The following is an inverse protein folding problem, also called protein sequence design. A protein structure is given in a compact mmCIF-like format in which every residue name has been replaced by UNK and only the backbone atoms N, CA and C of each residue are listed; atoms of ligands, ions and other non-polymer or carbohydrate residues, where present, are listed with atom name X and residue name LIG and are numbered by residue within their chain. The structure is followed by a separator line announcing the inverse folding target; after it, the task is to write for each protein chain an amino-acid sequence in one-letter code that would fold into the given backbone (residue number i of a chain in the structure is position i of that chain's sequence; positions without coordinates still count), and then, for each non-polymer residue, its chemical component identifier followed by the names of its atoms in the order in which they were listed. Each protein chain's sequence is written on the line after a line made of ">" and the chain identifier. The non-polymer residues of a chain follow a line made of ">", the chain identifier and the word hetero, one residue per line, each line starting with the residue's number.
data_IF_628252890182
#
_entry.id   IF_628252890182
#
_cell.length_a   1.000
_cell.length_b   1.000
_cell.length_c   1.000
_cell.angle_alpha   90.00
_cell.angle_beta   90.00
_cell.angle_gamma   90.00
#
_symmetry.space_group_name_H-M   'P 1'
#
loop_
_entity.id
_entity.type
_entity.pdbx_description
1 polymer ?
#
# COMPACT_ATOMS: atom_id res chain seq x y z
N UNK A 1 86.92 -68.73 -58.03
CA UNK A 1 86.84 -68.30 -56.85
C UNK A 1 87.01 -67.18 -56.32
N UNK A 2 86.60 -66.88 -55.77
CA UNK A 2 85.44 -66.57 -54.70
C UNK A 2 84.14 -66.00 -54.62
N UNK A 3 83.21 -66.24 -54.19
CA UNK A 3 81.90 -65.96 -53.43
C UNK A 3 81.56 -64.73 -53.80
N UNK A 4 79.75 -63.95 -53.95
CA UNK A 4 79.02 -63.37 -53.44
C UNK A 4 78.83 -62.77 -51.71
N UNK A 5 78.57 -61.60 -51.73
CA UNK A 5 77.79 -61.22 -50.42
C UNK A 5 76.83 -60.13 -50.75
N UNK A 6 75.47 -60.27 -50.83
CA UNK A 6 74.33 -58.78 -51.21
C UNK A 6 74.62 -58.88 -49.29
N UNK A 7 74.58 -57.36 -48.92
CA UNK A 7 73.95 -57.25 -47.66
C UNK A 7 72.67 -55.91 -47.56
N UNK A 8 71.73 -55.66 -47.80
CA UNK A 8 71.07 -54.95 -47.61
C UNK A 8 71.65 -53.71 -46.60
N UNK A 9 71.33 -52.26 -47.38
CA UNK A 9 71.78 -50.79 -47.29
C UNK A 9 70.77 -50.87 -45.56
N UNK A 10 71.03 -50.56 -44.61
CA UNK A 10 70.40 -49.97 -43.01
C UNK A 10 69.78 -48.61 -43.87
N UNK A 11 69.01 -48.64 -42.45
CA UNK A 11 68.01 -46.87 -42.48
C UNK A 11 68.87 -45.95 -42.32
N UNK A 12 69.54 -45.23 -42.77
CA UNK A 12 70.27 -44.17 -41.46
C UNK A 12 69.32 -43.21 -40.49
N UNK A 13 69.97 -43.48 -39.57
CA UNK A 13 69.35 -42.62 -38.45
C UNK A 13 69.75 -41.07 -38.35
N UNK A 14 69.07 -40.07 -38.72
CA UNK A 14 69.30 -38.97 -38.57
C UNK A 14 68.03 -38.39 -38.08
N UNK A 15 68.09 -39.11 -37.06
CA UNK A 15 66.56 -38.54 -36.21
C UNK A 15 66.63 -36.56 -35.58
N UNK A 16 66.46 -35.93 -36.55
CA UNK A 16 66.13 -34.65 -37.00
C UNK A 16 66.11 -33.98 -35.49
N UNK A 17 67.87 -33.24 -34.74
CA UNK A 17 67.57 -32.83 -33.45
C UNK A 17 66.66 -31.64 -33.47
N UNK A 18 66.54 -31.11 -34.74
CA UNK A 18 65.50 -29.68 -34.37
C UNK A 18 63.57 -30.40 -34.34
N UNK A 19 63.21 -31.53 -34.37
CA UNK A 19 61.95 -32.31 -34.11
C UNK A 19 61.88 -32.35 -32.28
N UNK A 20 63.06 -33.07 -32.12
CA UNK A 20 63.10 -33.60 -30.59
C UNK A 20 63.27 -31.97 -29.57
N UNK A 21 64.09 -30.98 -30.00
CA UNK A 21 64.15 -29.65 -29.25
C UNK A 21 62.46 -29.11 -29.59
N UNK A 22 61.83 -28.99 -30.84
CA UNK A 22 60.71 -28.46 -31.02
C UNK A 22 59.66 -29.71 -29.85
N UNK A 23 59.14 -30.31 -29.96
CA UNK A 23 58.91 -31.28 -28.92
C UNK A 23 58.46 -31.01 -27.71
N UNK A 24 60.20 -31.07 -27.10
CA UNK A 24 60.46 -30.69 -25.42
C UNK A 24 60.11 -29.23 -25.48
N UNK A 25 60.09 -28.62 -26.51
CA UNK A 25 59.90 -27.23 -25.93
C UNK A 25 58.50 -26.96 -26.07
N UNK A 26 57.68 -27.56 -26.36
CA UNK A 26 56.35 -27.29 -26.75
C UNK A 26 55.58 -28.50 -25.42
N UNK A 27 56.51 -29.42 -25.24
CA UNK A 27 55.64 -29.71 -23.54
C UNK A 27 56.17 -29.07 -22.48
N UNK A 28 57.70 -28.56 -22.36
CA UNK A 28 57.25 -27.07 -21.34
C UNK A 28 56.61 -26.32 -21.63
N UNK A 29 56.28 -25.47 -22.43
CA UNK A 29 55.52 -24.62 -22.62
C UNK A 29 53.73 -24.91 -22.58
N UNK A 30 53.46 -26.32 -22.70
CA UNK A 30 52.06 -26.95 -22.17
C UNK A 30 52.16 -27.16 -20.50
N UNK A 31 53.28 -27.71 -20.50
CA UNK A 31 53.28 -27.55 -18.94
C UNK A 31 53.36 -26.34 -18.00
N UNK A 32 53.81 -25.49 -18.58
CA UNK A 32 53.81 -24.01 -17.84
C UNK A 32 52.52 -23.23 -18.13
N UNK A 33 51.94 -23.49 -19.33
CA UNK A 33 50.37 -22.94 -19.74
C UNK A 33 49.68 -23.33 -18.88
N UNK A 34 49.51 -24.79 -18.21
CA UNK A 34 49.00 -25.77 -17.03
C UNK A 34 49.22 -25.20 -15.80
N UNK A 35 50.28 -24.86 -15.42
CA UNK A 35 50.47 -24.54 -14.39
C UNK A 35 49.98 -23.00 -14.02
N UNK A 36 50.08 -22.02 -15.18
CA UNK A 36 49.36 -20.43 -14.79
C UNK A 36 48.31 -20.42 -14.80
N UNK A 37 47.35 -21.77 -15.61
CA UNK A 37 45.80 -21.64 -15.77
C UNK A 37 45.42 -22.80 -14.54
N UNK A 38 46.13 -23.79 -13.78
CA UNK A 38 45.87 -24.29 -12.61
C UNK A 38 46.13 -23.55 -11.25
N UNK A 39 47.07 -22.26 -11.06
CA UNK A 39 46.80 -21.02 -10.42
C UNK A 39 45.93 -19.62 -10.72
N UNK A 40 45.44 -19.93 -11.69
CA UNK A 40 44.63 -18.96 -12.06
C UNK A 40 43.12 -19.58 -11.31
N UNK A 41 42.79 -20.43 -11.29
CA UNK A 41 41.44 -21.18 -10.71
C UNK A 41 41.81 -21.48 -9.28
N UNK A 42 42.87 -20.98 -8.43
CA UNK A 42 43.37 -21.18 -6.84
C UNK A 42 42.85 -19.87 -6.63
N UNK A 43 43.16 -18.84 -6.79
CA UNK A 43 42.42 -17.25 -6.72
C UNK A 43 41.08 -16.68 -6.48
N UNK A 44 40.61 -17.36 -7.04
CA UNK A 44 39.17 -16.99 -7.29
C UNK A 44 38.46 -17.44 -5.91
N UNK A 45 38.53 -18.69 -5.59
CA UNK A 45 38.01 -19.22 -3.93
C UNK A 45 38.24 -18.23 -2.89
N UNK A 46 39.64 -17.55 -2.85
CA UNK A 46 39.64 -16.46 -1.59
C UNK A 46 38.70 -15.07 -1.58
N UNK A 47 38.61 -14.91 -3.06
CA UNK A 47 37.82 -13.75 -3.36
C UNK A 47 35.84 -14.17 -3.22
N UNK A 48 35.55 -15.22 -3.64
CA UNK A 48 34.52 -16.12 -2.90
C UNK A 48 33.88 -15.78 -1.91
N UNK A 49 34.95 -16.63 -0.88
CA UNK A 49 35.34 -17.10 0.45
C UNK A 49 34.69 -16.08 1.23
N UNK A 50 35.55 -14.39 1.04
CA UNK A 50 35.23 -13.22 1.47
C UNK A 50 34.14 -12.83 1.07
N UNK A 51 33.63 -12.95 -0.29
CA UNK A 51 32.31 -12.68 -0.42
C UNK A 51 30.88 -12.88 0.32
N UNK A 52 31.40 -14.42 0.30
CA UNK A 52 30.35 -15.24 1.32
C UNK A 52 30.12 -14.89 2.55
N UNK A 53 31.72 -14.91 2.98
CA UNK A 53 31.38 -13.53 4.44
C UNK A 53 30.84 -12.91 4.52
N UNK A 54 30.83 -11.97 3.52
CA UNK A 54 30.21 -10.66 3.61
C UNK A 54 28.84 -10.65 3.44
N UNK A 55 28.61 -11.53 2.70
CA UNK A 55 27.11 -11.89 2.76
C UNK A 55 26.31 -12.34 3.78
N UNK A 56 26.82 -13.49 4.46
CA UNK A 56 26.93 -13.84 5.97
C UNK A 56 26.64 -13.11 6.84
N UNK A 57 27.97 -12.18 7.14
CA UNK A 57 27.83 -11.15 8.29
C UNK A 57 26.66 -10.31 7.69
N UNK A 58 26.08 -9.78 6.89
CA UNK A 58 25.19 -8.77 6.28
C UNK A 58 23.43 -9.39 6.48
N UNK A 59 23.28 -10.85 6.14
CA UNK A 59 22.29 -11.44 6.50
C UNK A 59 21.74 -11.62 7.95
N UNK A 60 23.78 -12.00 8.83
CA UNK A 60 23.11 -12.30 10.43
C UNK A 60 22.51 -10.38 10.58
N UNK A 61 23.12 -9.88 10.50
CA UNK A 61 23.06 -8.36 10.86
C UNK A 61 21.44 -8.18 10.63
N UNK A 62 21.23 -8.40 9.55
CA UNK A 62 19.63 -8.04 9.01
C UNK A 62 18.56 -8.77 9.59
N UNK A 63 19.28 -10.07 10.16
CA UNK A 63 18.33 -10.52 10.55
C UNK A 63 17.95 -10.21 12.13
N UNK A 64 18.96 -10.00 12.56
CA UNK A 64 19.11 -9.03 14.21
C UNK A 64 17.90 -8.13 13.52
N UNK A 65 18.35 -7.19 12.94
CA UNK A 65 17.08 -5.75 13.14
C UNK A 65 15.77 -6.20 12.83
N UNK A 66 15.99 -7.35 12.43
CA UNK A 66 14.27 -7.82 12.65
C UNK A 66 13.92 -8.23 13.23
N UNK A 67 15.32 -9.50 14.27
CA UNK A 67 14.44 -10.01 15.79
C UNK A 67 14.25 -8.52 16.29
N UNK A 68 15.30 -7.53 16.69
CA UNK A 68 14.90 -6.43 17.38
C UNK A 68 13.59 -5.58 16.94
N UNK A 69 13.25 -5.61 15.87
CA UNK A 69 11.99 -4.57 15.30
C UNK A 69 10.80 -5.67 15.93
N UNK A 70 10.87 -7.27 15.65
CA UNK A 70 10.12 -8.01 16.25
C UNK A 70 9.67 -8.06 17.58
N UNK A 71 10.43 -7.72 18.53
CA UNK A 71 10.56 -7.60 19.93
C UNK A 71 10.20 -5.98 20.63
N UNK A 72 10.50 -5.14 19.88
CA UNK A 72 9.88 -3.85 20.11
C UNK A 72 8.43 -3.40 20.02
N UNK A 73 7.87 -4.33 18.84
CA UNK A 73 6.55 -4.24 18.28
C UNK A 73 5.69 -5.01 19.53
N UNK A 74 6.24 -6.46 19.99
CA UNK A 74 5.87 -7.18 21.13
C UNK A 74 5.61 -6.63 22.01
N UNK A 75 6.78 -5.48 22.64
CA UNK A 75 6.56 -4.73 24.13
C UNK A 75 5.77 -3.41 23.97
N UNK A 76 5.41 -3.02 22.49
CA UNK A 76 4.49 -2.00 22.62
C UNK A 76 3.34 -2.78 22.55
N UNK A 77 2.78 -3.60 21.70
CA UNK A 77 1.66 -4.44 22.07
C UNK A 77 1.09 -4.62 23.39
N UNK A 78 2.20 -5.05 24.38
CA UNK A 78 2.09 -5.06 25.59
C UNK A 78 1.50 -3.98 26.23
N UNK A 79 2.19 -3.06 26.21
CA UNK A 79 2.09 -1.66 26.90
C UNK A 79 0.61 -1.17 26.58
N UNK A 80 0.31 -1.16 25.03
CA UNK A 80 -1.03 -0.73 25.04
C UNK A 80 -1.94 -1.39 25.40
N UNK A 81 -1.75 -3.06 25.45
CA UNK A 81 -2.77 -4.14 26.43
C UNK A 81 -3.24 -3.50 27.68
N UNK A 82 -1.99 -3.54 28.79
CA UNK A 82 -1.99 -2.82 29.84
C UNK A 82 -2.97 -1.49 29.98
N UNK A 83 -2.81 -0.61 28.98
CA UNK A 83 -3.16 0.67 28.72
C UNK A 83 -4.71 0.39 28.52
N UNK A 84 -5.05 -0.23 27.79
CA UNK A 84 -6.51 -0.56 27.02
C UNK A 84 -7.17 -1.17 28.67
N UNK A 85 -6.46 -2.12 29.21
CA UNK A 85 -6.97 -2.35 30.44
C UNK A 85 -7.57 -1.77 31.48
N UNK A 86 -6.49 -0.81 31.71
CA UNK A 86 -6.59 0.24 32.75
C UNK A 86 -7.30 1.04 32.51
N UNK A 87 -7.99 1.94 31.14
CA UNK A 87 -9.19 2.15 30.85
C UNK A 87 -10.14 1.30 30.60
N UNK A 88 -10.58 0.11 30.60
CA UNK A 88 -11.54 -0.67 30.37
C UNK A 88 -12.12 -0.90 32.47
N UNK A 89 -10.97 -0.24 33.11
CA UNK A 89 -10.89 -0.39 34.41
C UNK A 89 -11.43 1.10 34.91
N UNK A 90 -11.53 2.12 34.67
CA UNK A 90 -11.93 2.78 34.94
C UNK A 90 -13.38 2.94 34.23
N UNK A 91 -13.75 2.80 33.24
CA UNK A 91 -14.63 2.91 32.35
C UNK A 91 -15.95 2.25 33.60
N UNK A 92 -15.35 0.79 33.72
CA UNK A 92 -16.32 -0.09 34.89
C UNK A 92 -16.46 0.60 36.42
N UNK A 93 -15.48 1.47 36.85
CA UNK A 93 -15.29 2.24 37.65
C UNK A 93 -16.51 3.10 37.86
N UNK A 94 -16.22 3.99 37.02
CA UNK A 94 -16.43 5.30 36.81
C UNK A 94 -18.05 5.82 35.88
N UNK A 95 -18.40 4.64 35.09
CA UNK A 95 -19.48 5.34 34.31
C UNK A 95 -20.84 5.20 35.33
N UNK A 96 -20.71 3.49 36.09
CA UNK A 96 -22.62 3.44 36.67
C UNK A 96 -22.06 4.56 37.94
N UNK A 97 -20.97 5.66 38.64
CA UNK A 97 -20.79 5.99 39.22
C UNK A 97 -21.87 7.21 39.00
N UNK A 98 -21.45 7.60 37.28
CA UNK A 98 -21.67 9.19 36.72
C UNK A 98 -23.05 8.80 36.29
N UNK A 99 -23.62 7.97 36.03
CA UNK A 99 -25.36 7.51 35.44
C UNK A 99 -26.20 7.79 37.18
N UNK A 100 -25.37 7.27 38.31
CA UNK A 100 -26.21 7.10 39.45
C UNK A 100 -26.35 9.17 39.78
N UNK A 101 -25.18 9.60 39.56
CA UNK A 101 -24.97 11.35 39.98
C UNK A 101 -25.69 11.80 39.14
N UNK A 102 -26.06 11.81 37.50
CA UNK A 102 -27.11 12.54 37.08
C UNK A 102 -28.51 12.04 36.86
N UNK A 103 -28.54 10.68 37.41
CA UNK A 103 -30.09 10.36 37.71
C UNK A 103 -30.25 11.48 39.50
N UNK A 104 -29.42 11.03 40.12
CA UNK A 104 -29.60 12.05 41.28
C UNK A 104 -29.98 13.93 40.87
N UNK A 105 -29.68 13.99 40.22
CA UNK A 105 -28.78 15.89 39.44
C UNK A 105 -30.35 15.69 38.67
N UNK A 106 -30.88 14.85 37.91
CA UNK A 106 -32.12 15.19 37.14
C UNK A 106 -33.51 14.68 38.30
N UNK A 107 -33.33 13.95 39.79
CA UNK A 107 -34.35 13.74 40.51
C UNK A 107 -34.31 15.41 41.06
N UNK A 108 -33.71 15.92 41.43
CA UNK A 108 -33.98 17.37 41.91
C UNK A 108 -33.85 18.29 41.32
N UNK A 109 -33.64 18.48 39.83
CA UNK A 109 -34.17 19.34 38.58
C UNK A 109 -35.84 19.09 38.49
N UNK A 110 -36.12 17.68 38.66
CA UNK A 110 -37.50 17.38 38.64
C UNK A 110 -38.75 18.24 39.94
N UNK A 111 -37.88 17.93 40.96
CA UNK A 111 -38.43 18.37 42.47
C UNK A 111 -38.64 19.80 42.22
N UNK A 112 -37.81 21.00 42.06
CA UNK A 112 -37.54 22.21 41.62
C UNK A 112 -38.66 22.19 40.69
N UNK A 113 -38.57 22.18 39.55
CA UNK A 113 -39.68 22.22 38.50
C UNK A 113 -40.84 22.23 39.14
N UNK A 114 -41.37 21.44 39.97
CA UNK A 114 -42.88 21.60 40.24
C UNK A 114 -43.59 22.65 41.47
N UNK A 115 -42.20 23.73 41.63
CA UNK A 115 -42.68 24.70 42.22
C UNK A 115 -42.79 25.85 41.37
N UNK A 116 -42.47 26.23 40.42
CA UNK A 116 -43.30 27.25 39.16
C UNK A 116 -44.35 26.91 38.82
N UNK A 117 -45.60 26.43 38.78
CA UNK A 117 -46.48 26.57 37.97
C UNK A 117 -47.41 28.34 38.27
N UNK A 118 -47.58 28.76 37.68
CA UNK A 118 -48.80 29.68 37.64
C UNK A 118 -49.94 29.46 36.50
N UNK A 119 -50.83 29.27 37.18
CA UNK A 119 -52.24 28.33 36.21
C UNK A 119 -52.44 30.13 35.29
N UNK A 120 -52.74 29.68 34.04
CA UNK A 120 -54.23 30.27 33.36
C UNK A 120 -54.50 29.36 32.04
N UNK A 121 -55.58 29.03 32.78
CA UNK A 121 -57.16 27.97 31.17
C UNK A 121 -57.61 29.21 30.18
N UNK A 122 -57.61 29.50 28.99
CA UNK A 122 -59.27 29.76 28.91
C UNK A 122 -59.03 29.00 27.16
N UNK A 123 -60.23 28.57 26.85
CA UNK A 123 -61.24 27.86 25.96
C UNK A 123 -60.88 28.46 24.26
N UNK A 124 -60.47 26.96 23.45
CA UNK A 124 -61.17 26.90 22.68
C UNK A 124 -61.64 27.50 21.42
N UNK A 125 -61.24 27.45 20.34
CA UNK A 125 -61.95 27.70 19.39
C UNK A 125 -61.64 27.21 17.58
N UNK A 126 -62.24 26.20 17.34
CA UNK A 126 -62.22 25.81 15.55
C UNK A 126 -62.94 26.03 15.08
N UNK A 127 -62.85 25.50 13.47
CA UNK A 127 -62.19 25.93 11.99
C UNK A 127 -63.21 26.83 11.17
N UNK A 128 -62.78 26.94 10.21
CA UNK A 128 -63.31 27.74 9.26
C UNK A 128 -62.47 27.39 7.93
N UNK A 129 -63.41 26.64 7.23
CA UNK A 129 -63.87 25.59 5.51
C UNK A 129 -63.82 26.77 4.29
N UNK A 130 -63.30 26.46 3.50
CA UNK A 130 -63.04 26.71 1.94
C UNK A 130 -62.46 26.50 1.02
N UNK A 131 -62.88 25.65 -0.27
CA UNK A 131 -62.67 25.27 -1.23
C UNK A 131 -63.21 25.95 -2.17
N UNK A 132 -63.29 25.54 -3.75
CA UNK A 132 -62.01 25.16 -4.60
C UNK A 132 -62.12 26.19 -5.58
N UNK A 133 -61.39 26.03 -6.61
CA UNK A 133 -61.48 26.15 -8.33
C UNK A 133 -60.72 27.52 -8.57
N UNK A 134 -59.74 27.22 -9.79
CA UNK A 134 -59.62 26.42 -11.73
C UNK A 134 -58.60 26.87 -12.10
N UNK A 135 -57.67 25.50 -12.58
CA UNK A 135 -57.41 25.73 -14.44
C UNK A 135 -56.08 26.42 -15.26
N UNK A 136 -55.60 26.33 -15.90
CA UNK A 136 -55.12 26.99 -16.81
C UNK A 136 -53.71 27.45 -16.64
N UNK A 137 -52.84 27.89 -17.53
CA UNK A 137 -52.61 27.09 -19.06
C UNK A 137 -51.10 26.24 -19.12
N UNK A 138 -50.44 25.72 -20.16
CA UNK A 138 -49.55 25.42 -21.23
C UNK A 138 -47.70 26.03 -20.99
N UNK A 139 -47.02 25.09 -21.64
CA UNK A 139 -45.58 25.62 -21.79
C UNK A 139 -44.45 24.84 -21.99
N UNK A 140 -44.52 24.04 -22.55
CA UNK A 140 -43.25 23.05 -23.07
C UNK A 140 -41.86 23.56 -23.39
N UNK A 141 -41.11 22.75 -23.40
CA UNK A 141 -39.41 23.74 -23.98
C UNK A 141 -38.35 22.51 -23.47
N UNK A 142 -38.18 21.87 -24.60
CA UNK A 142 -37.09 20.94 -24.85
C UNK A 142 -35.47 21.41 -24.93
N UNK A 143 -34.30 20.83 -24.22
CA UNK A 143 -33.20 21.24 -24.54
C UNK A 143 -31.94 20.61 -23.97
N UNK A 144 -31.93 19.25 -24.77
CA UNK A 144 -30.61 18.86 -24.62
C UNK A 144 -29.08 19.31 -24.96
N UNK A 145 -28.14 18.80 -23.96
CA UNK A 145 -26.93 19.36 -24.24
C UNK A 145 -26.09 18.17 -24.81
N UNK A 146 -24.94 18.79 -25.57
CA UNK A 146 -24.32 18.54 -26.53
C UNK A 146 -23.26 19.53 -26.77
N UNK A 147 -22.22 19.35 -26.02
CA UNK A 147 -20.98 19.65 -26.79
C UNK A 147 -19.77 19.14 -26.26
N UNK A 148 -18.80 18.87 -27.13
CA UNK A 148 -17.60 17.59 -27.31
C UNK A 148 -16.40 19.09 -27.91
N UNK A 149 -15.63 18.48 -27.95
CA UNK A 149 -13.88 18.82 -28.54
C UNK A 149 -14.05 20.61 -27.91
N UNK A 150 -12.44 20.68 -27.89
CA UNK A 150 -11.03 20.59 -28.28
C UNK A 150 -9.81 20.56 -26.79
N UNK A 151 -8.57 20.08 -26.61
CA UNK A 151 -8.20 19.89 -27.43
C UNK A 151 -7.02 21.22 -27.45
N UNK A 152 -6.24 21.32 -26.21
CA UNK A 152 -5.28 22.27 -26.56
C UNK A 152 -4.24 21.99 -25.38
N UNK A 153 -2.99 22.41 -25.71
CA UNK A 153 -1.60 21.85 -25.19
C UNK A 153 -0.76 23.47 -24.87
N UNK A 154 -0.73 23.53 -23.45
CA UNK A 154 0.19 24.45 -22.88
C UNK A 154 0.27 24.18 -21.59
N UNK A 155 1.43 23.97 -21.26
CA UNK A 155 2.50 24.61 -20.97
C UNK A 155 3.03 24.92 -19.16
N UNK A 156 3.41 24.05 -18.39
CA UNK A 156 3.75 24.17 -16.90
C UNK A 156 4.19 26.53 -16.89
N UNK A 157 3.24 26.85 -15.88
CA UNK A 157 4.57 27.64 -14.97
C UNK A 157 4.50 27.45 -13.65
N UNK A 158 5.90 26.87 -13.20
CA UNK A 158 6.57 27.28 -11.91
C UNK A 158 6.29 28.14 -12.05
N UNK A 159 5.77 28.14 -10.42
CA UNK A 159 6.27 29.82 -9.81
C UNK A 159 5.93 29.94 -8.09
N UNK A 160 7.04 29.92 -7.59
CA UNK A 160 7.40 29.86 -6.11
C UNK A 160 6.88 31.41 -5.78
N UNK A 161 6.66 31.39 -4.41
CA UNK A 161 7.03 32.29 -3.15
C UNK A 161 5.67 33.54 -2.87
N UNK A 162 5.49 33.85 -1.30
CA UNK A 162 4.73 33.76 -0.40
C UNK A 162 4.21 35.33 0.13
N UNK A 163 2.82 34.62 0.63
CA UNK A 163 2.58 35.84 1.70
C UNK A 163 1.53 35.51 2.18
N UNK A 164 1.10 35.26 3.66
CA UNK A 164 0.42 35.62 4.75
C UNK A 164 -1.12 36.42 4.59
N UNK A 165 -2.22 35.45 5.05
CA UNK A 165 -3.28 36.15 5.66
C UNK A 165 -3.67 35.66 6.96
N UNK A 166 -3.86 36.03 7.92
CA UNK A 166 -4.34 35.49 8.91
C UNK A 166 -5.93 35.56 9.08
N UNK A 167 -6.40 34.28 9.68
CA UNK A 167 -7.87 34.57 10.24
C UNK A 167 -7.76 33.59 11.50
N UNK A 168 -8.25 33.93 12.52
CA UNK A 168 -8.60 33.58 13.79
C UNK A 168 -9.10 31.91 14.05
N UNK A 169 -8.74 31.05 14.75
CA UNK A 169 -9.45 30.32 15.52
C UNK A 169 -10.43 29.17 15.42
N UNK A 170 -10.06 27.53 14.75
CA UNK A 170 -10.66 26.42 15.03
C UNK A 170 -10.04 25.64 15.04
N UNK A 171 -10.20 24.85 16.17
CA UNK A 171 -9.12 23.38 16.52
C UNK A 171 -8.08 22.72 15.33
N UNK A 172 -7.04 22.43 16.43
CA UNK A 172 -6.18 21.69 15.94
C UNK A 172 -6.55 20.97 14.39
N UNK A 173 -6.24 20.86 13.41
CA UNK A 173 -6.64 19.77 12.56
C UNK A 173 -6.12 18.68 12.76
N UNK A 174 -7.12 18.04 12.77
CA UNK A 174 -7.37 16.33 12.85
C UNK A 174 -6.09 16.15 11.47
N UNK A 175 -4.86 16.20 11.16
CA UNK A 175 -4.02 15.79 10.29
C UNK A 175 -4.29 14.79 9.56
N UNK A 176 -5.25 14.60 9.17
CA UNK A 176 -5.40 13.38 7.87
C UNK A 176 -6.24 13.82 7.01
N UNK A 177 -5.63 13.48 5.49
CA UNK A 177 -6.23 14.49 4.27
C UNK A 177 -6.84 13.13 3.66
N UNK A 178 -8.55 13.96 3.28
CA UNK A 178 -9.34 13.45 2.78
C UNK A 178 -9.02 12.02 2.01
N UNK A 179 -8.14 12.15 1.31
CA UNK A 179 -7.26 10.50 0.89
C UNK A 179 -7.05 9.65 1.71
N UNK A 180 -6.93 10.51 2.85
CA UNK A 180 -6.70 9.23 4.25
C UNK A 180 -8.14 9.10 4.81
N UNK A 181 -9.12 10.03 5.00
CA UNK A 181 -9.95 9.30 5.18
C UNK A 181 -10.75 8.39 4.72
N UNK A 182 -11.38 8.91 3.26
CA UNK A 182 -11.54 7.77 2.17
C UNK A 182 -10.87 6.17 1.81
N UNK A 183 -9.51 5.90 2.21
CA UNK A 183 -9.20 5.00 2.84
C UNK A 183 -9.66 4.22 3.92
N UNK A 184 -9.54 4.62 5.05
CA UNK A 184 -10.14 4.66 5.90
C UNK A 184 -11.81 4.27 6.10
N UNK A 185 -12.66 5.20 5.38
CA UNK A 185 -13.79 4.71 5.39
C UNK A 185 -13.79 3.56 4.50
N UNK A 186 -13.57 3.74 3.43
CA UNK A 186 -13.19 2.35 2.78
C UNK A 186 -13.27 0.69 3.04
N UNK A 187 -11.93 0.74 4.30
CA UNK A 187 -11.92 -0.54 5.08
C UNK A 187 -13.10 -1.19 5.95
N UNK A 188 -14.08 0.54 6.46
CA UNK A 188 -14.78 -0.02 7.21
C UNK A 188 -16.53 0.01 6.84
N UNK A 189 -16.75 0.20 5.48
CA UNK A 189 -17.65 0.02 4.58
C UNK A 189 -17.92 -0.89 4.23
N UNK A 190 -16.93 -1.68 3.61
CA UNK A 190 -15.96 -2.68 2.48
C UNK A 190 -15.72 -3.91 3.54
N UNK A 191 -16.30 -4.82 2.95
CA UNK A 191 -15.11 -6.56 3.95
C UNK A 191 -14.10 -6.42 2.99
N UNK A 192 -13.29 -6.89 3.84
CA UNK A 192 -11.82 -7.31 2.89
C UNK A 192 -11.73 -8.02 1.55
N UNK A 193 -12.04 -9.20 1.97
CA UNK A 193 -12.51 -9.97 0.59
C UNK A 193 -13.25 -9.40 -0.55
N UNK A 194 -14.49 -8.45 -0.38
CA UNK A 194 -15.12 -7.80 -1.34
C UNK A 194 -14.19 -6.78 -1.56
N UNK A 195 -13.26 -6.31 -1.15
CA UNK A 195 -12.34 -5.52 -1.85
C UNK A 195 -10.98 -6.10 -2.12
N UNK A 196 -10.68 -7.07 -1.82
CA UNK A 196 -9.98 -8.08 -3.07
C UNK A 196 -10.03 -8.35 -3.90
N UNK A 197 -11.57 -8.54 -4.27
CA UNK A 197 -12.34 -9.09 -5.79
C UNK A 197 -12.43 -7.95 -6.76
N UNK A 198 -13.02 -6.92 -5.90
CA UNK A 198 -12.90 -5.55 -6.40
C UNK A 198 -12.52 -4.85 -6.91
N UNK A 199 -13.20 -3.72 -8.08
CA UNK A 199 -12.50 -2.20 -8.29
C UNK A 199 -12.76 -1.34 -8.40
N UNK A 200 -12.38 0.05 -8.59
CA UNK A 200 -13.38 1.09 -8.85
C UNK A 200 -14.18 1.04 -9.44
N UNK A 201 -14.44 0.85 -10.54
CA UNK A 201 -15.65 0.76 -11.34
C UNK A 201 -15.82 -0.76 -12.50
N UNK A 202 -15.32 -1.66 -11.77
CA UNK A 202 -14.67 -3.09 -12.51
C UNK A 202 -14.27 -3.16 -13.52
N UNK A 203 -14.06 -4.56 -14.05
CA UNK A 203 -13.67 -4.73 -15.46
C UNK A 203 -11.74 -5.58 -14.92
N UNK A 204 -11.23 -5.78 -16.33
CA UNK A 204 -10.04 -6.40 -16.54
C UNK A 204 -8.98 -5.49 -15.90
N UNK A 205 -7.82 -5.71 -15.31
CA UNK A 205 -6.75 -4.88 -15.14
C UNK A 205 -6.18 -4.63 -16.66
N UNK A 206 -5.74 -2.59 -17.25
CA UNK A 206 -5.07 -2.43 -18.18
C UNK A 206 -3.99 -3.02 -18.85
N UNK A 207 -3.31 -3.90 -17.70
CA UNK A 207 -2.09 -4.50 -17.86
C UNK A 207 -2.02 -5.86 -17.36
N UNK A 208 -1.96 -6.93 -18.08
CA UNK A 208 -1.71 -8.26 -17.51
C UNK A 208 -2.66 -8.81 -17.76
N UNK A 209 -2.69 -10.48 -17.66
CA UNK A 209 -4.38 -11.12 -17.22
C UNK A 209 -4.20 -11.53 -16.36
N UNK A 210 -4.64 -10.01 -15.52
CA UNK A 210 -5.37 -10.36 -14.51
C UNK A 210 -6.70 -11.04 -14.44
N UNK A 211 -7.21 -11.45 -13.62
CA UNK A 211 -8.58 -11.60 -13.06
C UNK A 211 -9.83 -10.57 -13.52
N UNK A 212 -10.77 -10.58 -13.71
CA UNK A 212 -11.97 -9.96 -13.61
C UNK A 212 -12.13 -9.76 -12.53
N UNK A 213 -12.52 -8.06 -11.88
CA UNK A 213 -12.44 -7.68 -10.50
C UNK A 213 -14.24 -7.04 -11.25
N UNK A 214 -14.88 -7.69 -9.76
CA UNK A 214 -16.14 -7.01 -9.74
C UNK A 214 -16.16 -5.07 -9.62
N UNK A 215 -17.23 -4.95 -9.61
CA UNK A 215 -16.93 -3.15 -9.55
C UNK A 215 -17.48 -2.94 -8.03
N UNK A 216 -17.13 -1.63 -7.04
CA UNK A 216 -17.66 -1.66 -5.99
C UNK A 216 -18.69 -0.77 -5.94
N UNK A 217 -20.02 -1.30 -4.87
CA UNK A 217 -21.22 -0.98 -4.87
C UNK A 217 -21.09 0.34 -4.80
N UNK A 218 -21.87 1.13 -5.88
CA UNK A 218 -21.95 2.17 -6.46
C UNK A 218 -22.55 3.44 -5.43
N UNK A 219 -22.96 2.93 -4.93
CA UNK A 219 -24.21 3.42 -3.50
C UNK A 219 -23.06 4.12 -2.43
N UNK A 220 -22.18 2.43 -2.14
CA UNK A 220 -21.70 2.58 -0.66
C UNK A 220 -20.32 3.87 -1.57
N UNK A 221 -19.67 3.46 -2.31
CA UNK A 221 -19.04 4.30 -3.24
C UNK A 221 -18.87 5.79 -3.00
N UNK A 222 -20.18 5.62 -3.71
CA UNK A 222 -20.78 8.06 -3.94
C UNK A 222 -20.79 8.24 -2.50
N UNK A 223 -21.37 7.57 -1.32
CA UNK A 223 -21.63 7.99 0.17
C UNK A 223 -20.47 8.58 0.71
N UNK A 224 -19.11 7.47 0.60
CA UNK A 224 -18.15 7.81 1.27
C UNK A 224 -17.19 9.09 0.30
N UNK A 225 -17.31 9.21 -0.63
CA UNK A 225 -16.22 10.22 -1.37
C UNK A 225 -17.35 11.40 -1.50
N UNK A 226 -18.83 11.42 -1.41
CA UNK A 226 -19.31 12.97 -0.77
C UNK A 226 -19.28 12.97 0.86
N UNK A 227 -19.10 11.86 1.37
CA UNK A 227 -18.76 12.53 2.70
C UNK A 227 -17.84 13.11 3.54
N UNK A 228 -16.60 12.66 2.04
CA UNK A 228 -14.86 13.22 2.47
C UNK A 228 -15.00 14.67 1.91
N UNK A 229 -15.97 14.66 0.48
CA UNK A 229 -15.72 15.84 -0.07
C UNK A 229 -16.52 17.10 0.49
N UNK A 230 -17.37 16.63 1.73
CA UNK A 230 -18.52 17.15 2.39
C UNK A 230 -17.26 17.96 3.54
N UNK A 231 -16.62 17.10 3.78
CA UNK A 231 -15.24 17.85 4.88
C UNK A 231 -14.39 18.35 4.64
N UNK A 232 -14.00 17.68 3.74
CA UNK A 232 -12.79 18.12 2.50
C UNK A 232 -12.54 18.84 1.28
N UNK A 233 -13.57 20.26 1.46
CA UNK A 233 -13.68 20.26 -0.05
C UNK A 233 -12.64 20.78 -0.90
N UNK A 234 -11.30 20.92 -0.57
CA UNK A 234 -10.55 21.11 -1.22
C UNK A 234 -9.81 20.07 -1.74
N UNK A 235 -10.59 18.85 -1.76
CA UNK A 235 -10.40 17.61 -2.61
C UNK A 235 -10.93 16.95 -3.59
N UNK A 236 -10.45 17.07 -4.70
CA UNK A 236 -11.53 16.14 -5.81
C UNK A 236 -11.41 14.88 -5.80
N UNK A 237 -12.74 14.82 -6.80
CA UNK A 237 -13.00 13.31 -6.60
C UNK A 237 -12.17 12.82 -7.78
N UNK A 238 -11.41 12.90 -8.19
CA UNK A 238 -10.20 12.18 -9.03
C UNK A 238 -9.41 11.63 -8.09
N UNK A 239 -8.91 12.50 -7.54
CA UNK A 239 -7.55 12.06 -6.08
C UNK A 239 -8.70 11.44 -5.19
N UNK A 240 -9.94 11.11 -4.73
CA UNK A 240 -10.77 10.38 -3.74
C UNK A 240 -10.45 8.69 -4.55
N UNK A 241 -10.71 8.83 -6.10
CA UNK A 241 -10.96 7.49 -7.15
C UNK A 241 -9.65 7.06 -7.09
N UNK A 242 -8.83 7.98 -7.32
CA UNK A 242 -7.05 7.63 -7.03
C UNK A 242 -6.73 6.68 -6.01
N UNK A 243 -6.87 7.42 -4.58
CA UNK A 243 -6.65 7.06 -3.70
C UNK A 243 -7.60 5.64 -3.31
N UNK A 244 -8.64 5.48 -3.53
CA UNK A 244 -9.03 4.44 -3.24
C UNK A 244 -8.39 3.12 -4.58
N UNK A 245 -8.28 2.99 -5.56
CA UNK A 245 -7.67 2.28 -6.39
C UNK A 245 -6.44 2.04 -5.87
N UNK A 246 -5.27 2.54 -5.80
CA UNK A 246 -4.01 2.52 -4.81
C UNK A 246 -4.10 1.79 -3.87
N UNK A 247 -5.56 1.90 -2.64
CA UNK A 247 -5.37 1.37 -1.56
C UNK A 247 -6.28 -0.47 -1.87
N UNK A 248 -7.17 -0.41 -2.74
CA UNK A 248 -7.68 -2.20 -3.72
C UNK A 248 -5.93 -2.59 -4.21
N UNK A 249 -5.29 -2.13 -4.90
CA UNK A 249 -3.89 -2.68 -5.45
C UNK A 249 -3.00 -3.00 -4.33
N UNK A 250 -2.34 -1.82 -3.39
CA UNK A 250 -2.00 -2.37 -1.89
C UNK A 250 -2.63 -3.71 -1.45
N UNK A 251 -4.03 -3.73 -0.99
CA UNK A 251 -4.45 -4.43 -0.49
C UNK A 251 -4.05 -6.22 -0.99
N UNK A 252 -4.47 -5.97 -2.25
CA UNK A 252 -4.07 -7.08 -3.53
C UNK A 252 -1.97 -7.41 -3.18
N UNK A 253 -1.71 -6.78 -3.49
CA UNK A 253 -0.02 -6.77 -3.16
C UNK A 253 0.34 -7.62 -1.54
N UNK A 254 -0.45 -7.28 -0.52
CA UNK A 254 0.07 -7.74 0.48
C UNK A 254 -0.71 -8.69 0.50
N UNK A 255 -1.75 -9.33 0.04
CA UNK A 255 -2.04 -10.66 0.22
C UNK A 255 -1.74 -11.58 -0.53
N UNK A 256 -0.83 -11.44 -1.77
CA UNK A 256 -0.16 -11.95 -2.14
C UNK A 256 1.35 -12.49 -1.56
N UNK A 257 1.70 -11.44 -1.02
CA UNK A 257 3.21 -11.34 0.00
C UNK A 257 2.93 -12.45 1.21
N UNK A 258 1.80 -11.99 1.78
CA UNK A 258 1.10 -13.38 2.62
C UNK A 258 1.06 -14.73 2.62
N UNK A 259 0.52 -14.69 1.22
CA UNK A 259 0.22 -16.41 1.05
C UNK A 259 1.72 -17.04 0.18
N UNK A 260 2.73 -16.27 0.24
CA UNK A 260 3.97 -16.36 -0.08
C UNK A 260 4.30 -17.55 0.93
N UNK A 261 4.67 -16.15 1.66
CA UNK A 261 5.18 -16.79 3.38
C UNK A 261 4.84 -18.08 4.19
N UNK A 262 3.16 -18.19 3.82
CA UNK A 262 2.55 -19.89 4.24
C UNK A 262 2.83 -20.46 3.41
N UNK A 263 3.49 -20.69 2.76
CA UNK A 263 3.98 -21.73 1.44
C UNK A 263 5.72 -21.90 1.93
N UNK A 264 6.54 -20.78 2.70
CA UNK A 264 7.47 -21.40 3.07
C UNK A 264 7.83 -22.01 4.74
#
# INVERSE_FOLDING_TARGET
>A
MTRLTLLNGLPSPIGDTSTVMKRRRRRVLLRRGLIWTKRRDLFPRKSEMQREQDTSIWEKKKMQQFQTTIQELRDANLALKNENDHLKDLIIKHIPQMKEDIASLAGRCAATSKQLQPQNTVAAAEPQKKQPGDDDDDGGGDGGNNNKIHGERTEAPDNRSPRDNSTDGQSAPDTTSGTAMVRTLLLGTFPLETLLQSNLNGGKPKRGDGEQLEALDPGKKAAIIEATMKKWPHTTKGQLGTAINNKLTELRARQKQTKIIDIY
#
